data_IF_614784662736
#
_entry.id   IF_614784662736
#
_cell.length_a   1.000
_cell.length_b   1.000
_cell.length_c   1.000
_cell.angle_alpha   90.00
_cell.angle_beta   90.00
_cell.angle_gamma   90.00
#
_symmetry.space_group_name_H-M   'P 1'
#
loop_
_entity.id
_entity.type
_entity.pdbx_description
1 polymer ?
#
# COMPACT_ATOMS: atom_id res chain seq x y z
N UNK A 1 7.77 24.24 9.17
CA UNK A 1 8.61 23.92 8.72
C UNK A 1 8.07 23.29 7.00
N UNK A 2 9.20 23.33 6.07
CA UNK A 2 8.72 22.90 4.80
C UNK A 2 9.80 21.85 4.70
N UNK A 3 9.25 20.53 4.31
CA UNK A 3 10.22 19.44 4.24
C UNK A 3 9.46 19.16 2.68
N UNK A 4 10.92 18.65 1.95
CA UNK A 4 10.99 18.03 0.94
C UNK A 4 11.02 16.64 0.73
N UNK A 5 10.89 15.83 0.35
CA UNK A 5 10.84 14.28 0.98
C UNK A 5 10.92 13.24 -0.79
N UNK A 6 11.37 12.38 -0.66
CA UNK A 6 11.72 11.54 -1.45
C UNK A 6 11.50 9.85 -1.46
N UNK A 7 10.48 9.27 -2.55
CA UNK A 7 10.48 8.00 -2.40
C UNK A 7 10.75 7.14 -3.87
N UNK A 8 11.58 6.01 -3.86
CA UNK A 8 11.95 5.61 -4.61
C UNK A 8 12.35 4.12 -4.48
N UNK A 9 11.16 3.83 -3.73
CA UNK A 9 11.69 2.00 -2.90
C UNK A 9 11.19 1.00 -4.60
N UNK A 10 10.64 1.02 -5.38
CA UNK A 10 10.44 0.00 -6.34
C UNK A 10 9.79 0.70 -7.46
N UNK A 11 9.06 0.85 -8.39
CA UNK A 11 8.50 1.71 -9.58
C UNK A 11 8.03 2.77 -9.98
N UNK A 12 8.11 3.45 -8.47
CA UNK A 12 7.77 4.97 -8.46
C UNK A 12 9.11 6.10 -7.97
N UNK A 13 9.40 6.79 -9.17
CA UNK A 13 9.99 7.98 -8.48
C UNK A 13 9.04 9.14 -7.98
N UNK A 14 9.29 9.75 -6.91
CA UNK A 14 8.38 10.76 -5.96
C UNK A 14 9.02 11.54 -5.58
N UNK A 15 8.64 13.35 -5.82
CA UNK A 15 9.19 14.07 -4.86
C UNK A 15 8.33 14.73 -4.57
N UNK A 16 8.40 15.09 -3.55
CA UNK A 16 7.36 15.89 -2.49
C UNK A 16 7.64 16.88 -1.48
N UNK A 17 6.75 18.38 -2.03
CA UNK A 17 6.80 19.21 -0.42
C UNK A 17 5.48 19.67 0.09
N UNK A 18 6.16 19.10 1.89
CA UNK A 18 4.70 19.19 2.60
C UNK A 18 4.96 20.04 3.24
N UNK A 19 4.09 21.06 3.79
CA UNK A 19 4.19 22.35 4.50
C UNK A 19 3.34 21.79 6.13
N UNK A 20 4.22 21.32 7.24
CA UNK A 20 3.79 21.28 8.90
C UNK A 20 3.70 22.32 9.33
N UNK A 21 2.14 22.10 9.92
CA UNK A 21 2.00 23.97 10.72
C UNK A 21 1.53 23.00 11.62
N UNK A 22 0.94 23.74 13.03
CA UNK A 22 0.26 23.67 14.38
C UNK A 22 -0.78 23.16 14.48
N UNK A 23 -1.24 23.21 13.46
CA UNK A 23 -2.59 22.39 12.50
C UNK A 23 -2.79 21.23 12.22
N UNK A 24 -1.17 20.87 11.27
CA UNK A 24 -1.33 19.73 10.72
C UNK A 24 -0.19 19.63 9.11
N UNK A 25 -0.27 18.43 8.38
CA UNK A 25 0.17 18.63 7.12
C UNK A 25 -0.89 19.34 6.32
N UNK A 26 0.05 19.77 5.29
CA UNK A 26 -0.44 20.51 3.73
C UNK A 26 0.31 20.03 2.66
N UNK A 27 -0.06 19.07 1.87
CA UNK A 27 0.51 18.58 0.52
C UNK A 27 0.56 19.71 -0.25
N UNK A 28 1.87 20.50 -0.28
CA UNK A 28 2.27 21.62 -1.35
C UNK A 28 2.33 21.11 -3.32
N UNK A 29 2.85 20.24 -2.82
CA UNK A 29 2.99 19.21 -4.27
C UNK A 29 3.57 17.76 -3.78
N UNK A 30 3.06 16.85 -5.12
CA UNK A 30 3.33 15.52 -5.09
C UNK A 30 3.79 15.45 -5.76
N UNK A 31 4.62 14.77 -6.73
CA UNK A 31 5.06 15.07 -7.92
C UNK A 31 5.27 13.42 -8.47
N UNK A 32 5.13 12.06 -9.08
CA UNK A 32 5.05 10.95 -9.24
C UNK A 32 5.44 10.66 -10.56
N UNK A 33 6.49 10.46 -10.67
CA UNK A 33 6.98 9.78 -11.96
C UNK A 33 7.11 8.25 -12.12
N UNK A 34 5.69 7.56 -12.75
CA UNK A 34 5.19 6.21 -12.50
C UNK A 34 6.09 5.32 -13.86
N UNK A 35 6.79 4.50 -13.40
CA UNK A 35 7.54 3.50 -14.55
C UNK A 35 6.36 2.51 -14.82
N UNK A 36 5.10 2.59 -14.25
CA UNK A 36 3.74 1.16 -14.78
C UNK A 36 4.26 0.77 -16.03
N UNK A 37 4.08 1.79 -17.16
CA UNK A 37 3.82 1.60 -18.71
C UNK A 37 5.04 0.79 -18.99
N UNK A 38 6.77 1.31 -18.86
CA UNK A 38 7.46 0.07 -18.88
C UNK A 38 8.05 -0.94 -18.38
N UNK A 39 7.38 -1.04 -17.19
CA UNK A 39 7.51 -2.54 -16.36
C UNK A 39 5.94 -3.36 -16.80
N UNK A 40 5.25 -2.82 -17.22
CA UNK A 40 3.59 -3.08 -18.22
C UNK A 40 4.19 -4.33 -19.31
N UNK A 41 5.31 -4.36 -19.55
CA UNK A 41 5.94 -4.48 -20.86
C UNK A 41 6.48 -6.29 -20.52
N UNK A 42 6.79 -6.21 -19.58
CA UNK A 42 7.46 -7.07 -18.59
C UNK A 42 6.69 -8.54 -17.97
N UNK A 43 5.71 -7.85 -17.78
CA UNK A 43 4.80 -8.66 -17.05
C UNK A 43 4.91 -8.17 -15.44
N UNK A 44 5.41 -7.19 -14.74
CA UNK A 44 6.46 -7.16 -13.39
C UNK A 44 7.33 -6.02 -13.43
N UNK A 45 7.89 -5.91 -12.51
CA UNK A 45 8.67 -4.74 -12.19
C UNK A 45 10.22 -5.36 -12.18
N UNK A 46 10.98 -4.72 -13.15
CA UNK A 46 12.61 -5.52 -13.70
C UNK A 46 13.42 -4.19 -12.83
N UNK A 47 14.13 -4.77 -11.79
CA UNK A 47 14.54 -4.16 -10.91
C UNK A 47 15.84 -3.10 -11.25
N UNK A 48 16.63 -3.67 -12.38
CA UNK A 48 17.47 -2.92 -13.61
C UNK A 48 16.82 -1.77 -14.06
N UNK A 49 15.87 -1.65 -14.64
CA UNK A 49 14.89 -0.79 -15.54
C UNK A 49 14.55 0.24 -14.59
N UNK A 50 14.11 -0.05 -13.15
CA UNK A 50 13.77 1.04 -12.13
C UNK A 50 14.83 1.40 -11.76
N UNK A 51 15.84 1.15 -11.60
CA UNK A 51 17.25 1.64 -11.02
C UNK A 51 17.74 2.80 -12.15
N UNK A 52 17.80 2.12 -13.65
CA UNK A 52 17.62 3.47 -14.26
C UNK A 52 16.78 4.41 -14.26
N UNK A 53 15.79 4.61 -14.39
CA UNK A 53 14.71 5.27 -14.32
C UNK A 53 14.40 5.98 -13.33
N UNK A 54 14.81 5.79 -12.36
CA UNK A 54 14.53 6.51 -10.60
C UNK A 54 15.78 7.95 -11.35
N UNK A 55 16.84 7.24 -12.03
CA UNK A 55 18.15 8.40 -12.01
C UNK A 55 17.38 9.24 -12.93
N UNK A 56 17.08 8.83 -14.00
CA UNK A 56 16.46 10.19 -15.10
C UNK A 56 15.41 10.71 -14.98
N UNK A 57 14.60 10.37 -13.83
CA UNK A 57 13.34 11.10 -13.18
C UNK A 57 13.55 11.90 -11.95
N UNK A 58 14.80 11.80 -11.04
CA UNK A 58 14.58 12.17 -9.58
C UNK A 58 15.17 13.76 -10.13
N UNK A 59 16.10 14.17 -10.34
CA UNK A 59 16.69 15.74 -10.96
C UNK A 59 15.09 16.57 -11.27
N UNK A 60 14.85 15.95 -12.51
CA UNK A 60 13.37 16.78 -12.76
C UNK A 60 11.95 17.31 -11.66
N UNK A 61 11.94 15.79 -11.23
CA UNK A 61 10.79 15.83 -10.36
C UNK A 61 10.84 16.74 -9.16
N UNK A 62 11.96 16.62 -8.84
CA UNK A 62 12.72 17.47 -7.75
C UNK A 62 12.22 19.21 -8.25
N UNK A 63 12.48 19.79 -9.11
CA UNK A 63 12.70 20.82 -9.98
C UNK A 63 11.16 21.42 -9.73
N UNK A 64 10.67 20.50 -10.49
CA UNK A 64 8.75 20.31 -10.37
C UNK A 64 7.89 20.42 -9.39
N UNK A 65 8.47 19.85 -8.06
CA UNK A 65 7.73 19.38 -6.95
C UNK A 65 7.92 21.24 -6.36
N UNK A 66 9.16 21.42 -6.62
CA UNK A 66 9.58 22.81 -5.70
C UNK A 66 8.81 23.72 -6.36
N UNK A 67 8.63 23.57 -8.15
CA UNK A 67 8.35 25.23 -8.49
C UNK A 67 6.84 25.04 -8.17
N UNK A 68 6.11 23.62 -8.53
CA UNK A 68 4.41 23.89 -7.77
C UNK A 68 4.23 24.31 -6.58
N UNK A 69 5.56 23.99 -5.79
CA UNK A 69 5.24 24.22 -4.41
C UNK A 69 5.09 25.85 -3.93
N UNK A 70 6.05 26.48 -5.23
CA UNK A 70 6.23 28.08 -4.88
C UNK A 70 7.23 28.21 -4.14
N UNK A 71 8.26 27.49 -4.17
CA UNK A 71 9.76 27.47 -3.15
C UNK A 71 10.84 26.76 -3.67
N UNK A 72 12.00 27.38 -2.95
CA UNK A 72 13.39 27.04 -3.30
C UNK A 72 14.13 25.94 -2.41
N UNK A 73 15.37 25.53 -2.61
CA UNK A 73 15.92 24.89 -1.66
C UNK A 73 16.12 25.48 -0.62
N UNK A 74 16.61 27.10 -0.92
CA UNK A 74 17.47 27.70 0.59
C UNK A 74 15.55 27.83 1.37
N UNK A 75 14.24 27.38 1.57
CA UNK A 75 13.17 27.56 2.10
C UNK A 75 12.75 26.23 2.65
N UNK A 76 13.93 25.26 2.19
CA UNK A 76 13.79 23.69 2.59
C UNK A 76 14.42 23.31 3.99
N UNK A 77 13.09 23.21 5.32
CA UNK A 77 13.79 22.98 6.55
C UNK A 77 14.28 21.72 6.69
N UNK A 78 13.85 20.55 5.75
CA UNK A 78 14.16 18.87 6.37
C UNK A 78 13.80 18.39 5.08
N UNK A 79 15.25 17.50 4.48
CA UNK A 79 15.47 16.60 3.80
C UNK A 79 14.44 14.76 4.15
N UNK A 80 13.82 14.14 3.59
CA UNK A 80 12.76 12.62 4.42
C UNK A 80 13.13 12.27 3.23
N UNK A 81 13.84 10.72 3.48
CA UNK A 81 14.12 9.75 2.17
C UNK A 81 14.04 8.39 2.87
N UNK A 82 13.16 7.42 1.59
CA UNK A 82 13.02 6.50 1.82
C UNK A 82 14.06 5.09 1.69
N UNK A 83 14.90 4.94 2.67
CA UNK A 83 16.13 4.26 3.08
C UNK A 83 15.98 2.21 2.74
N UNK A 84 14.54 2.19 3.25
CA UNK A 84 14.41 0.74 3.44
C UNK A 84 12.65 0.80 3.74
N UNK A 85 12.06 -0.89 3.72
CA UNK A 85 12.58 -1.83 2.46
C UNK A 85 12.95 -1.33 1.11
N UNK A 86 12.87 -1.75 -0.05
CA UNK A 86 12.66 -2.07 -1.34
C UNK A 86 13.86 -2.65 -2.11
N UNK A 87 13.71 -1.96 -3.34
CA UNK A 87 14.66 -2.42 -4.88
C UNK A 87 15.91 -2.13 -3.97
N UNK A 88 16.99 -2.46 -4.02
CA UNK A 88 18.27 -1.37 -3.44
C UNK A 88 18.72 -0.57 -4.20
N UNK A 89 18.58 -1.22 -5.82
CA UNK A 89 19.30 -0.24 -6.61
C UNK A 89 18.46 1.21 -6.61
N UNK A 90 17.06 0.91 -6.53
CA UNK A 90 15.75 2.08 -6.59
C UNK A 90 16.43 3.02 -5.58
N UNK A 91 16.30 2.10 -4.23
CA UNK A 91 16.72 3.03 -2.70
C UNK A 91 17.55 4.07 -3.37
N UNK A 92 18.94 3.24 -3.58
CA UNK A 92 20.49 4.49 -3.49
C UNK A 92 19.97 5.29 -4.56
N UNK A 93 19.81 5.27 -5.34
CA UNK A 93 19.11 6.63 -6.02
C UNK A 93 18.50 7.52 -5.23
N UNK A 94 17.45 7.35 -4.79
CA UNK A 94 17.25 8.24 -3.82
C UNK A 94 17.83 8.83 -2.67
N UNK A 95 18.47 7.97 -2.05
CA UNK A 95 18.99 7.68 -0.86
C UNK A 95 20.31 8.89 -1.21
N UNK A 96 21.56 8.49 -2.56
CA UNK A 96 22.29 8.91 -2.57
C UNK A 96 22.31 10.61 -3.16
N UNK A 97 21.03 10.72 -3.54
CA UNK A 97 20.37 12.25 -4.33
C UNK A 97 20.10 12.61 -3.12
N UNK A 98 19.47 12.25 -2.12
CA UNK A 98 18.84 13.60 -0.82
C UNK A 98 20.29 13.76 -0.09
N UNK A 99 20.48 12.75 0.20
CA UNK A 99 22.03 13.19 0.95
C UNK A 99 23.39 14.09 0.04
N UNK A 100 23.34 14.10 -1.17
CA UNK A 100 23.88 15.13 -2.08
C UNK A 100 23.18 16.18 -1.96
N UNK A 101 21.39 16.62 -2.27
CA UNK A 101 21.15 18.03 -1.81
C UNK A 101 21.20 18.23 -0.13
N UNK A 102 21.29 17.48 0.73
CA UNK A 102 21.10 17.71 2.33
C UNK A 102 22.77 18.42 2.43
N UNK A 103 23.53 17.36 2.07
CA UNK A 103 25.21 18.19 2.35
C UNK A 103 25.48 19.73 1.19
N UNK A 104 24.84 19.52 0.53
CA UNK A 104 25.27 21.05 -0.44
C UNK A 104 24.52 22.25 0.26
N UNK A 105 23.40 22.02 0.67
CA UNK A 105 22.60 22.99 1.51
C UNK A 105 22.35 23.36 2.81
N UNK A 106 23.36 22.05 3.37
CA UNK A 106 22.89 21.93 5.19
C UNK A 106 21.49 22.06 5.71
N UNK A 107 21.08 21.21 5.33
CA UNK A 107 19.61 21.12 5.48
C UNK A 107 19.83 19.60 5.71
N UNK A 108 19.28 19.59 7.58
CA UNK A 108 19.18 18.53 8.19
C UNK A 108 18.00 17.16 7.44
N UNK A 109 18.91 16.18 7.61
CA UNK A 109 18.20 14.87 6.40
C UNK A 109 17.52 13.97 7.04
N UNK A 110 16.77 13.20 7.31
CA UNK A 110 15.86 11.87 8.04
C UNK A 110 15.75 10.37 6.74
N UNK A 111 16.29 9.47 7.79
CA UNK A 111 15.94 8.18 6.78
C UNK A 111 14.51 7.72 7.39
N UNK A 112 13.84 7.42 6.30
CA UNK A 112 12.49 7.16 6.15
C UNK A 112 12.09 5.21 5.88
N UNK A 113 11.59 4.86 6.71
CA UNK A 113 11.16 3.47 6.42
C UNK A 113 9.81 3.54 5.38
N UNK A 114 9.59 2.69 4.28
CA UNK A 114 8.74 2.95 3.37
C UNK A 114 7.32 2.54 4.18
N UNK A 115 7.47 1.55 4.19
CA UNK A 115 6.23 0.89 5.19
C UNK A 115 5.74 2.20 6.22
N UNK A 116 6.17 2.26 7.25
CA UNK A 116 5.97 3.48 8.36
C UNK A 116 5.85 4.58 7.23
N UNK A 117 6.22 5.35 5.85
CA UNK A 117 5.72 6.16 4.80
C UNK A 117 4.47 5.58 4.94
N UNK A 118 3.57 4.41 4.27
CA UNK A 118 2.35 4.28 4.23
C UNK A 118 1.17 4.41 5.10
N UNK A 119 1.92 4.04 6.37
CA UNK A 119 1.00 4.23 7.34
C UNK A 119 0.93 6.03 7.59
N UNK A 120 2.08 6.72 7.76
CA UNK A 120 2.03 7.94 7.69
C UNK A 120 1.20 8.42 6.46
N UNK A 121 1.01 8.45 5.74
CA UNK A 121 -0.02 9.16 4.28
C UNK A 121 -1.39 8.80 5.29
N UNK A 122 -1.79 8.35 6.35
CA UNK A 122 -2.89 9.07 7.19
C UNK A 122 -3.10 9.62 7.96
N UNK A 123 -1.40 10.65 8.73
CA UNK A 123 -1.20 11.36 8.74
C UNK A 123 -1.41 12.83 7.80
N UNK A 124 -1.58 12.81 6.80
CA UNK A 124 -2.41 13.79 5.43
C UNK A 124 -3.51 14.31 5.83
N UNK A 125 -4.38 13.46 6.43
CA UNK A 125 -5.71 13.62 6.62
C UNK A 125 -5.94 14.90 7.40
N UNK A 126 -7.22 15.58 7.54
CA UNK A 126 -7.29 16.28 7.71
C UNK A 126 -8.14 16.05 9.76
N UNK A 127 -8.52 14.83 9.58
CA UNK A 127 -8.57 14.30 10.82
C UNK A 127 -7.77 13.40 11.32
N UNK A 128 -6.59 13.30 11.57
CA UNK A 128 -5.44 12.48 10.99
C UNK A 128 -5.78 11.70 12.73
N UNK A 129 -5.19 10.21 12.18
CA UNK A 129 -5.05 9.03 13.74
C UNK A 129 -3.86 10.13 14.33
N UNK A 130 -4.25 9.59 15.83
CA UNK A 130 -3.27 10.08 17.11
C UNK A 130 -3.16 8.37 17.57
N UNK A 131 -1.50 7.68 17.39
CA UNK A 131 -1.48 6.68 18.11
C UNK A 131 -1.84 6.55 19.29
N UNK A 132 -2.35 5.58 20.71
CA UNK A 132 -2.09 4.10 19.58
C UNK A 132 -3.23 4.08 18.91
N UNK A 133 -2.45 2.90 17.59
CA UNK A 133 -3.98 2.47 16.69
C UNK A 133 -3.49 1.21 16.02
N UNK A 134 -4.30 0.29 15.41
CA UNK A 134 -3.75 -0.92 14.86
C UNK A 134 -3.76 -0.04 13.04
N UNK A 135 -2.88 -0.75 12.41
CA UNK A 135 -2.86 -0.71 10.99
C UNK A 135 -2.81 -1.61 9.97
N UNK A 136 -2.85 -1.77 9.36
CA UNK A 136 -2.98 -2.53 7.51
C UNK A 136 -2.25 -1.98 6.74
N UNK A 137 -1.20 -2.25 6.57
CA UNK A 137 -0.32 -1.84 5.78
C UNK A 137 -0.11 -2.96 4.44
N UNK A 138 -1.15 -2.89 3.18
CA UNK A 138 -0.92 -3.48 2.37
C UNK A 138 -0.65 -3.33 0.58
N UNK A 139 -0.09 -3.63 0.03
CA UNK A 139 0.76 -3.35 -1.08
C UNK A 139 1.07 -4.40 -2.38
N UNK A 140 1.72 -3.81 -3.37
CA UNK A 140 2.36 -5.26 -3.91
C UNK A 140 2.99 -5.98 -3.31
N UNK A 141 4.19 -5.65 -2.89
CA UNK A 141 5.33 -6.31 -1.78
C UNK A 141 4.65 -7.02 -0.43
N UNK A 142 4.06 -6.20 0.28
CA UNK A 142 4.11 -6.45 1.85
C UNK A 142 2.12 -6.50 1.87
N UNK A 143 1.98 -7.21 2.96
CA UNK A 143 0.76 -7.49 3.67
C UNK A 143 1.22 -7.84 5.13
N UNK A 144 0.73 -6.72 5.88
CA UNK A 144 1.32 -6.92 7.28
C UNK A 144 -0.23 -6.02 8.33
N UNK A 145 -0.10 -6.59 9.72
CA UNK A 145 -0.84 -5.39 10.59
C UNK A 145 0.28 -5.08 11.91
N UNK A 146 0.21 -4.18 12.20
CA UNK A 146 0.79 -2.81 12.86
C UNK A 146 -0.13 -2.36 13.82
N UNK A 147 1.23 -2.79 15.26
CA UNK A 147 0.37 -1.71 16.32
C UNK A 147 0.97 -0.17 16.63
N UNK A 148 0.75 0.08 15.91
CA UNK A 148 1.63 1.74 16.16
C UNK A 148 0.91 2.00 17.29
N UNK A 149 2.12 2.36 18.57
CA UNK A 149 2.21 2.54 19.48
C UNK A 149 2.78 4.37 20.05
N UNK A 150 3.54 4.77 18.92
CA UNK A 150 3.80 5.97 18.84
C UNK A 150 4.11 6.40 17.57
N UNK A 151 3.93 7.43 16.86
CA UNK A 151 4.61 8.10 15.41
C UNK A 151 5.66 7.44 15.02
N UNK A 152 6.91 6.41 15.95
CA UNK A 152 7.82 6.01 15.32
C UNK A 152 8.34 4.97 16.10
N UNK A 153 7.15 4.36 16.85
CA UNK A 153 7.39 3.13 17.74
C UNK A 153 6.20 1.85 16.77
N UNK A 154 6.43 1.33 16.03
CA UNK A 154 5.60 0.28 15.35
C UNK A 154 6.07 -1.22 15.48
N UNK A 155 4.95 -1.84 16.00
CA UNK A 155 5.38 -3.11 15.90
C UNK A 155 4.92 -4.12 14.86
N UNK A 156 5.16 -4.99 13.98
CA UNK A 156 4.18 -6.05 13.48
C UNK A 156 3.46 -7.40 14.59
N UNK A 157 2.66 -7.17 14.49
CA UNK A 157 1.38 -8.09 14.80
C UNK A 157 1.15 -9.37 14.47
N UNK A 158 1.05 -9.39 12.82
CA UNK A 158 0.59 -10.48 11.94
C UNK A 158 1.28 -9.92 10.29
N UNK A 159 1.56 -11.00 10.10
CA UNK A 159 2.15 -10.84 8.21
C UNK A 159 1.72 -11.76 7.31
N UNK A 160 1.84 -11.41 6.08
CA UNK A 160 1.70 -12.66 5.04
C UNK A 160 3.14 -13.76 5.54
N UNK A 161 2.77 -14.78 5.35
CA UNK A 161 3.74 -16.09 5.01
C UNK A 161 4.60 -16.05 4.09
N UNK A 162 3.73 -15.95 2.80
CA UNK A 162 4.08 -16.02 1.34
C UNK A 162 3.80 -14.74 0.27
N UNK A 163 2.72 -15.01 -0.55
CA UNK A 163 2.80 -13.46 -1.41
C UNK A 163 1.61 -13.04 -0.79
N UNK A 164 2.15 -11.49 -0.76
CA UNK A 164 1.44 -10.55 -0.21
C UNK A 164 0.18 -10.16 -1.19
N UNK A 165 -1.16 -9.53 -0.60
CA UNK A 165 -2.22 -9.55 -1.49
C UNK A 165 -2.10 -8.89 -2.76
N UNK A 166 -1.45 -8.14 -2.64
CA UNK A 166 -1.49 -6.91 -3.79
C UNK A 166 -0.83 -7.82 -5.22
N UNK A 167 0.33 -8.63 -4.87
CA UNK A 167 0.76 -9.30 -5.69
C UNK A 167 -0.17 -10.62 -6.00
N UNK A 168 -0.80 -11.03 -5.00
CA UNK A 168 -1.89 -11.90 -5.29
C UNK A 168 -2.49 -11.72 -6.47
N UNK A 169 -3.18 -10.60 -6.06
CA UNK A 169 -4.58 -10.01 -7.28
C UNK A 169 -3.89 -9.83 -8.53
N UNK A 170 -2.82 -9.32 -8.53
CA UNK A 170 -1.40 -8.85 -9.61
C UNK A 170 -1.38 -10.55 -10.71
N UNK A 171 -0.70 -11.35 -10.15
CA UNK A 171 -0.31 -12.48 -10.74
C UNK A 171 -1.97 -13.84 -11.35
N UNK A 172 -2.96 -13.42 -10.26
CA UNK A 172 -3.93 -13.70 -10.55
C UNK A 172 -4.90 -13.05 -12.02
N UNK A 173 -5.07 -11.63 -11.54
CA UNK A 173 -5.45 -10.83 -13.14
C UNK A 173 -4.65 -10.97 -14.17
N UNK A 174 -3.36 -11.37 -14.33
CA UNK A 174 -2.89 -11.92 -15.73
C UNK A 174 -3.03 -12.91 -16.52
N UNK A 175 -3.81 -13.88 -15.71
CA UNK A 175 -3.86 -14.98 -15.80
C UNK A 175 -5.59 -15.13 -16.21
N UNK A 176 -6.35 -13.77 -15.97
CA UNK A 176 -7.49 -13.72 -16.54
C UNK A 176 -7.82 -12.29 -17.02
N UNK A 177 -6.35 -12.37 -17.77
CA UNK A 177 -6.27 -11.18 -18.90
C UNK A 177 -6.57 -9.77 -18.70
N UNK A 178 -6.33 -9.31 -17.27
CA UNK A 178 -6.07 -7.94 -16.85
C UNK A 178 -4.92 -7.56 -17.12
N UNK A 179 -4.11 -6.77 -17.91
CA UNK A 179 -2.65 -5.84 -17.87
C UNK A 179 -2.37 -5.64 -15.95
N UNK A 180 -1.27 -5.72 -16.06
CA UNK A 180 -0.33 -5.37 -14.72
C UNK A 180 -0.24 -3.56 -15.11
N UNK A 181 -0.25 -2.90 -13.67
CA UNK A 181 -0.96 -3.80 -12.08
C UNK A 181 -2.45 -3.93 -12.33
N UNK A 182 -2.58 -5.53 -12.13
CA UNK A 182 -3.98 -5.63 -11.92
C UNK A 182 -4.84 -5.22 -11.16
N UNK A 183 -4.75 -4.34 -10.03
CA UNK A 183 -5.21 -4.00 -8.89
C UNK A 183 -6.99 -3.35 -9.23
N UNK A 184 -6.43 -2.01 -10.09
CA UNK A 184 -7.89 -1.51 -10.85
C UNK A 184 -8.83 -2.04 -11.69
N UNK A 185 -8.12 -2.97 -12.26
CA UNK A 185 -8.82 -3.93 -13.20
C UNK A 185 -9.65 -4.72 -12.58
N UNK A 186 -8.70 -5.65 -11.31
CA UNK A 186 -9.85 -6.98 -10.83
C UNK A 186 -10.92 -6.14 -10.04
N UNK A 187 -10.81 -5.07 -9.36
CA UNK A 187 -11.86 -4.31 -8.53
C UNK A 187 -12.69 -4.23 -9.25
N UNK A 188 -12.94 -3.20 -10.73
CA UNK A 188 -13.79 -3.01 -12.06
C UNK A 188 -14.64 -4.53 -12.09
N UNK A 189 -13.83 -5.37 -12.27
CA UNK A 189 -14.29 -6.70 -12.79
C UNK A 189 -15.50 -7.23 -11.60
N UNK A 190 -14.22 -7.25 -10.18
CA UNK A 190 -14.98 -7.86 -9.04
C UNK A 190 -16.75 -7.55 -9.06
N UNK A 191 -16.65 -6.35 -8.80
CA UNK A 191 -17.62 -5.39 -8.74
C UNK A 191 -18.97 -5.68 -9.82
N UNK A 192 -18.26 -6.04 -10.95
CA UNK A 192 -19.64 -6.46 -12.16
C UNK A 192 -19.62 -8.08 -11.70
N UNK A 193 -18.89 -9.07 -11.28
CA UNK A 193 -19.13 -10.07 -10.70
C UNK A 193 -20.36 -10.21 -9.79
N UNK A 194 -19.67 -9.32 -8.33
CA UNK A 194 -20.72 -9.07 -7.15
C UNK A 194 -22.24 -8.65 -7.57
N UNK A 195 -21.98 -7.70 -8.62
CA UNK A 195 -23.48 -6.76 -8.87
C UNK A 195 -24.60 -8.20 -10.10
N UNK A 196 -23.48 -9.33 -10.92
CA UNK A 196 -24.63 -10.76 -11.63
C UNK A 196 -24.48 -11.30 -10.46
N UNK A 197 -23.95 -11.45 -9.90
CA UNK A 197 -24.63 -12.95 -8.78
C UNK A 197 -25.95 -12.45 -7.88
N UNK A 198 -26.01 -10.97 -7.52
CA UNK A 198 -26.43 -10.49 -6.45
C UNK A 198 -28.08 -10.21 -7.26
N UNK A 199 -27.61 -8.92 -7.97
CA UNK A 199 -28.94 -8.64 -8.90
C UNK A 199 -28.91 -6.84 -8.17
N UNK A 200 -28.14 -6.54 -7.00
CA UNK A 200 -28.15 -5.47 -6.44
C UNK A 200 -26.99 -4.67 -6.26
N UNK A 201 -26.75 -3.38 -7.03
CA UNK A 201 -25.73 -1.97 -7.02
C UNK A 201 -25.68 -1.77 -5.91
N UNK A 202 -25.95 -1.42 -4.79
CA UNK A 202 -25.75 -1.17 -3.32
C UNK A 202 -25.37 -2.29 -2.34
N UNK A 203 -25.93 -3.55 -2.42
CA UNK A 203 -25.89 -4.13 -1.43
C UNK A 203 -25.33 -5.42 -1.73
N UNK A 204 -24.35 -5.50 -2.64
CA UNK A 204 -24.02 -6.62 -3.61
C UNK A 204 -22.93 -7.60 -2.93
N UNK A 205 -22.16 -6.76 -2.13
CA UNK A 205 -21.03 -7.46 -0.87
C UNK A 205 -22.08 -8.59 -0.13
N UNK A 206 -22.91 -7.91 0.83
CA UNK A 206 -23.52 -8.32 1.96
C UNK A 206 -24.10 -9.30 1.51
N UNK A 207 -24.49 -9.17 -0.01
CA UNK A 207 -25.78 -10.47 -0.22
C UNK A 207 -25.27 -11.34 -0.83
N UNK A 208 -23.84 -11.55 -1.45
CA UNK A 208 -22.96 -12.55 -2.34
C UNK A 208 -22.86 -13.73 -1.40
N UNK A 209 -22.65 -14.08 -0.23
CA UNK A 209 -22.92 -15.20 0.42
C UNK A 209 -23.69 -16.22 0.00
N UNK A 210 -25.54 -15.30 0.22
CA UNK A 210 -26.58 -15.73 -0.05
C UNK A 210 -26.85 -15.94 -1.59
N UNK A 211 -25.95 -15.91 -2.44
CA UNK A 211 -26.14 -15.84 -4.07
C UNK A 211 -26.11 -17.32 -4.48
N UNK A 212 -26.61 -17.85 -5.56
CA UNK A 212 -26.51 -19.47 -6.15
C UNK A 212 -24.92 -19.06 -6.60
N UNK A 213 -24.27 -18.10 -7.02
CA UNK A 213 -22.72 -18.03 -7.51
C UNK A 213 -21.67 -17.96 -6.58
N UNK A 214 -22.12 -17.95 -5.32
CA UNK A 214 -21.33 -18.11 -4.24
C UNK A 214 -21.64 -19.31 -3.64
N UNK A 215 -22.29 -20.06 -3.81
CA UNK A 215 -23.07 -21.15 -3.20
C UNK A 215 -22.51 -22.46 -4.47
N UNK A 216 -22.29 -22.05 -5.50
CA UNK A 216 -21.49 -23.09 -6.46
C UNK A 216 -20.21 -23.81 -6.55
N UNK A 217 -20.51 -24.95 -6.23
CA UNK A 217 -19.43 -26.16 -5.89
C UNK A 217 -18.59 -25.54 -6.62
N UNK A 218 -18.38 -25.37 -8.41
CA UNK A 218 -17.49 -25.25 -9.29
C UNK A 218 -16.57 -24.20 -8.81
N UNK A 219 -16.86 -23.41 -8.38
CA UNK A 219 -16.53 -21.95 -8.21
C UNK A 219 -16.06 -22.05 -6.43
N UNK A 220 -15.53 -22.54 -5.65
CA UNK A 220 -15.48 -22.57 -4.57
C UNK A 220 -13.79 -22.30 -4.38
N UNK A 221 -13.13 -21.45 -3.91
CA UNK A 221 -12.03 -21.21 -3.70
C UNK A 221 -11.73 -21.07 -1.71
N UNK A 222 -10.68 -21.60 -1.42
CA UNK A 222 -10.07 -21.61 0.19
C UNK A 222 -9.71 -20.37 0.60
N UNK A 223 -10.44 -19.99 2.26
CA UNK A 223 -10.15 -18.93 2.91
C UNK A 223 -8.68 -18.90 2.83
N UNK A 224 -7.20 -17.67 2.72
CA UNK A 224 -6.28 -17.41 2.99
C UNK A 224 -6.22 -17.02 4.54
N UNK A 225 -7.40 -17.13 5.52
CA UNK A 225 -6.95 -16.78 6.66
C UNK A 225 -6.71 -17.84 7.45
N UNK A 226 -5.30 -17.98 8.35
CA UNK A 226 -5.06 -19.45 8.85
C UNK A 226 -6.11 -19.31 10.08
N UNK A 227 -6.10 -20.39 10.35
CA UNK A 227 -6.70 -20.99 11.77
C UNK A 227 -5.60 -21.57 12.73
N UNK A 228 -5.09 -20.94 13.27
CA UNK A 228 -4.05 -21.34 13.99
C UNK A 228 -4.15 -20.29 15.17
N UNK A 229 -4.95 -19.48 14.90
CA UNK A 229 -5.19 -18.18 16.01
C UNK A 229 -4.07 -17.02 15.58
N UNK A 230 -3.08 -17.35 15.09
CA UNK A 230 -2.10 -16.15 14.94
C UNK A 230 -2.96 -14.69 14.04
N UNK A 231 -2.73 -13.57 13.73
CA UNK A 231 -3.05 -13.00 13.16
C UNK A 231 -2.75 -12.53 11.26
N UNK A 232 -1.50 -13.93 10.85
CA UNK A 232 -1.31 -13.95 9.77
C UNK A 232 -2.07 -14.42 8.72
N UNK A 233 -1.72 -14.01 7.43
CA UNK A 233 -1.88 -14.51 6.24
C UNK A 233 -1.37 -15.33 5.38
N UNK A 234 -1.83 -16.04 4.82
CA UNK A 234 -1.45 -17.20 3.34
C UNK A 234 -1.93 -16.90 2.34
N UNK A 235 -1.80 -16.26 1.28
CA UNK A 235 -2.57 -15.96 0.09
C UNK A 235 -2.08 -17.00 -0.72
N UNK A 236 -1.28 -17.68 -1.14
CA UNK A 236 -0.21 -19.04 -2.05
C UNK A 236 -1.23 -19.96 -2.11
N UNK A 237 -2.01 -20.41 -0.92
CA UNK A 237 -2.88 -21.30 -1.12
C UNK A 237 -4.60 -21.21 -1.98
N UNK A 238 -4.92 -19.74 -1.48
CA UNK A 238 -5.82 -19.15 -2.74
C UNK A 238 -5.79 -18.83 -4.26
N UNK A 239 -4.25 -18.48 -4.25
CA UNK A 239 -3.63 -18.24 -5.25
C UNK A 239 -3.41 -19.65 -6.47
N UNK A 240 -3.21 -20.71 -5.82
CA UNK A 240 -3.07 -22.16 -6.48
C UNK A 240 -4.52 -22.60 -6.61
N UNK A 241 -5.39 -22.35 -5.73
CA UNK A 241 -6.65 -22.91 -5.68
C UNK A 241 -7.52 -21.90 -7.02
N UNK A 242 -7.08 -20.97 -7.14
CA UNK A 242 -7.58 -20.24 -8.31
C UNK A 242 -6.94 -20.18 -9.56
N UNK A 243 -5.88 -20.73 -10.01
CA UNK A 243 -5.16 -21.55 -10.79
C UNK A 243 -5.32 -22.62 -11.30
N UNK A 244 -5.68 -24.26 -10.30
CA UNK A 244 -6.22 -25.24 -10.64
C UNK A 244 -7.86 -24.89 -11.05
N UNK A 245 -8.42 -23.79 -10.79
CA UNK A 245 -10.18 -23.56 -11.09
C UNK A 245 -10.33 -23.25 -12.59
N UNK A 246 -9.41 -22.64 -12.68
CA UNK A 246 -8.82 -21.58 -14.00
C UNK A 246 -8.48 -23.17 -15.39
N UNK A 247 -7.16 -24.02 -14.90
CA UNK A 247 -6.75 -25.05 -15.50
C UNK A 247 -8.53 -26.04 -15.81
N UNK A 248 -9.04 -26.34 -14.78
CA UNK A 248 -10.10 -27.32 -14.91
C UNK A 248 -11.14 -26.58 -16.11
N UNK A 249 -11.56 -25.23 -16.12
CA UNK A 249 -12.42 -25.05 -17.14
C UNK A 249 -11.67 -25.49 -18.17
N UNK A 250 -10.29 -24.59 -18.39
CA UNK A 250 -10.10 -24.71 -19.46
C UNK A 250 -9.85 -26.16 -20.22
N UNK A 251 -9.59 -27.09 -19.29
CA UNK A 251 -9.45 -28.74 -19.66
C UNK A 251 -10.91 -29.71 -20.17
N UNK A 252 -12.28 -28.94 -19.53
CA UNK A 252 -13.19 -28.74 -19.79
C UNK A 252 -13.57 -28.67 -21.23
N UNK A 253 -13.22 -27.65 -21.64
CA UNK A 253 -13.44 -26.91 -22.70
C UNK A 253 -14.62 -25.63 -22.65
N UNK A 254 -14.91 -25.47 -21.20
CA UNK A 254 -15.83 -24.62 -20.54
C UNK A 254 -15.40 -23.40 -20.21
N UNK A 255 -16.43 -22.21 -21.10
CA UNK A 255 -15.77 -20.97 -21.11
C UNK A 255 -16.20 -20.05 -19.04
N UNK A 256 -15.04 -20.15 -18.70
CA UNK A 256 -15.11 -19.61 -17.29
C UNK A 256 -15.39 -18.25 -17.29
N UNK A 257 -16.68 -17.70 -16.48
CA UNK A 257 -17.11 -16.51 -16.25
C UNK A 257 -15.85 -15.79 -15.34
N UNK A 258 -15.25 -14.59 -16.05
CA UNK A 258 -14.34 -13.71 -15.73
C UNK A 258 -14.80 -12.98 -14.29
N UNK A 259 -15.97 -12.63 -14.28
CA UNK A 259 -16.39 -11.42 -13.17
C UNK A 259 -16.39 -12.21 -12.44
N UNK A 260 -17.54 -13.25 -12.35
CA UNK A 260 -17.61 -13.81 -11.42
C UNK A 260 -16.36 -15.13 -10.50
N UNK A 261 -15.81 -14.87 -10.99
CA UNK A 261 -14.28 -15.74 -10.53
C UNK A 261 -13.66 -14.54 -10.19
N UNK A 262 -13.54 -13.29 -10.29
CA UNK A 262 -13.13 -12.27 -9.56
C UNK A 262 -13.61 -11.83 -8.44
N UNK A 263 -15.02 -11.62 -8.62
CA UNK A 263 -15.96 -11.47 -7.42
C UNK A 263 -15.47 -12.68 -6.16
N UNK A 264 -15.67 -13.60 -6.82
CA UNK A 264 -15.11 -15.19 -5.86
C UNK A 264 -13.52 -14.83 -4.83
N UNK A 265 -13.15 -15.04 -5.99
CA UNK A 265 -11.31 -14.20 -5.38
C UNK A 265 -11.51 -12.97 -4.62
N UNK A 266 -12.00 -11.88 -4.54
CA UNK A 266 -11.98 -10.87 -4.10
C UNK A 266 -12.64 -10.93 -3.01
N UNK A 267 -14.11 -11.54 -2.51
CA UNK A 267 -14.34 -11.95 -1.62
C UNK A 267 -13.52 -13.14 -0.53
N UNK A 268 -12.99 -13.93 -0.83
CA UNK A 268 -12.52 -14.89 0.00
C UNK A 268 -11.25 -13.96 0.36
N UNK A 269 -10.60 -13.34 -0.34
CA UNK A 269 -9.29 -12.62 0.12
C UNK A 269 -9.80 -11.39 0.90
N UNK A 270 -10.80 -10.56 0.69
CA UNK A 270 -10.96 -9.08 1.71
C UNK A 270 -11.98 -9.87 2.89
N UNK A 271 -12.66 -10.98 2.95
CA UNK A 271 -13.28 -11.71 4.19
C UNK A 271 -11.87 -12.12 5.45
N UNK A 272 -10.91 -12.85 4.61
CA UNK A 272 -9.89 -13.09 5.12
C UNK A 272 -9.02 -12.06 6.23
N UNK A 273 -8.92 -11.05 5.08
CA UNK A 273 -8.49 -9.44 5.67
C UNK A 273 -9.52 -8.99 7.01
N UNK A 274 -10.39 -9.14 6.49
CA UNK A 274 -11.62 -8.59 7.59
C UNK A 274 -11.52 -9.25 8.69
N UNK A 275 -11.72 -10.73 8.79
CA UNK A 275 -11.20 -11.71 9.99
C UNK A 275 -10.12 -11.13 11.06
N UNK A 276 -9.12 -11.32 10.23
CA UNK A 276 -7.95 -10.66 11.44
C UNK A 276 -7.82 -9.31 11.29
N UNK A 277 -8.37 -8.53 10.84
CA UNK A 277 -8.29 -6.95 11.42
C UNK A 277 -9.54 -6.72 12.30
N UNK A 278 -10.46 -7.99 12.58
CA UNK A 278 -11.47 -8.04 13.61
C UNK A 278 -10.99 -8.59 14.99
N UNK A 279 -10.48 -9.55 14.69
CA UNK A 279 -9.32 -10.27 15.47
C UNK A 279 -8.53 -9.02 16.29
N UNK A 280 -7.56 -8.13 15.77
CA UNK A 280 -6.80 -7.22 15.98
C UNK A 280 -7.10 -6.40 17.05
N UNK A 281 -8.25 -6.20 16.47
CA UNK A 281 -9.22 -4.95 17.11
C UNK A 281 -9.68 -5.00 18.16
N UNK A 282 -10.19 -6.23 18.41
CA UNK A 282 -10.93 -7.13 19.85
C UNK A 282 -10.00 -7.27 20.81
N UNK A 283 -8.68 -7.84 20.14
CA UNK A 283 -7.95 -7.57 21.41
C UNK A 283 -7.11 -6.36 21.80
N UNK A 284 -7.76 -5.19 21.03
CA UNK A 284 -7.41 -3.63 21.37
C UNK A 284 -8.19 -2.72 21.45
N UNK A 285 -9.34 -3.03 22.36
CA UNK A 285 -10.41 -2.37 22.32
C UNK A 285 -10.39 -1.21 22.40
N UNK A 286 -9.14 -0.37 22.85
CA UNK A 286 -9.55 1.13 23.06
C UNK A 286 -8.82 2.01 21.60
N UNK A 287 -8.49 0.92 20.10
CA UNK A 287 -7.46 1.48 19.41
C UNK A 287 -8.18 1.47 17.88
N UNK A 288 -8.63 2.94 17.65
CA UNK A 288 -8.87 2.60 15.85
C UNK A 288 -7.82 2.12 15.02
N UNK A 289 -8.44 2.28 14.08
CA UNK A 289 -8.12 1.44 12.19
C UNK A 289 -7.31 2.33 11.39
N UNK A 290 -6.37 2.32 10.95
CA UNK A 290 -5.35 2.73 9.79
C UNK A 290 -5.28 1.72 8.70
N UNK A 291 -5.91 2.02 7.50
CA UNK A 291 -5.35 0.94 6.35
C UNK A 291 -4.59 1.97 5.30
N UNK A 292 -3.87 1.52 4.89
CA UNK A 292 -2.90 1.68 4.13
C UNK A 292 -2.00 1.01 3.20
N UNK A 293 -1.62 1.70 1.93
CA UNK A 293 -0.40 1.14 1.15
C UNK A 293 -1.46 0.91 -0.24
N UNK A 294 -1.15 0.73 -0.95
CA UNK A 294 -1.48 0.75 -2.71
C UNK A 294 -2.71 -0.23 -2.78
N UNK A 295 -2.95 -1.37 -1.60
CA UNK A 295 -4.10 -2.50 -1.86
C UNK A 295 -5.39 -1.65 -0.74
N UNK A 296 -5.15 -0.24 -0.40
CA UNK A 296 -5.90 0.44 0.26
C UNK A 296 -6.83 1.16 -0.84
N UNK A 297 -6.19 1.02 -2.11
CA UNK A 297 -7.57 2.07 -2.98
C UNK A 297 -8.58 0.87 -3.71
N UNK A 298 -8.57 -0.45 -3.17
CA UNK A 298 -9.36 -1.35 -3.35
C UNK A 298 -11.24 -1.13 -2.80
N UNK A 299 -11.60 -1.32 -3.70
CA UNK A 299 -12.95 -0.31 -3.16
C UNK A 299 -14.28 -1.73 -2.19
N UNK A 300 -13.80 -2.95 -2.83
CA UNK A 300 -14.35 -3.73 -1.45
C UNK A 300 -13.60 -3.95 -0.31
N UNK A 301 -12.48 -3.96 -0.26
CA UNK A 301 -11.58 -4.15 1.13
C UNK A 301 -11.64 -2.72 2.24
N UNK A 302 -11.95 -1.46 1.47
CA UNK A 302 -12.31 -0.22 1.89
C UNK A 302 -13.60 -0.46 2.81
N UNK A 303 -14.30 -0.93 1.58
CA UNK A 303 -15.81 -1.06 2.05
C UNK A 303 -16.03 -2.10 3.14
N UNK A 304 -15.62 -3.35 3.01
CA UNK A 304 -15.49 -4.38 4.00
C UNK A 304 -14.63 -4.16 5.65
N UNK A 305 -13.97 -3.14 5.98
CA UNK A 305 -13.35 -3.00 6.76
C UNK A 305 -13.69 -1.99 7.50
N UNK A 306 -14.35 -0.66 6.74
CA UNK A 306 -15.81 0.19 7.33
C UNK A 306 -16.49 -0.54 7.93
N UNK A 307 -17.40 -1.35 7.24
CA UNK A 307 -18.34 -2.21 8.08
C UNK A 307 -17.49 -3.17 9.15
N UNK A 308 -16.94 -3.44 9.64
CA UNK A 308 -15.84 -4.13 11.02
C UNK A 308 -15.85 -3.05 11.91
N UNK A 309 -15.04 -2.25 11.46
CA UNK A 309 -14.84 -0.94 12.12
C UNK A 309 -16.24 -0.39 13.04
N UNK A 310 -17.05 0.13 12.74
CA UNK A 310 -18.36 0.51 12.31
C UNK A 310 -19.07 -0.55 13.26
N UNK A 311 -18.95 -1.81 13.06
CA UNK A 311 -19.74 -2.99 14.10
C UNK A 311 -19.19 -3.30 15.59
N UNK A 312 -17.64 -2.50 15.41
CA UNK A 312 -16.96 -2.81 17.12
C UNK A 312 -17.33 -1.57 17.23
N UNK A 313 -17.39 -0.23 16.78
CA UNK A 313 -17.59 1.13 17.43
C UNK A 313 -16.36 1.87 17.34
N UNK A 314 -15.53 1.54 15.90
CA UNK A 314 -13.95 1.86 16.05
C UNK A 314 -13.88 3.03 14.74
N UNK A 315 -13.00 3.91 15.23
CA UNK A 315 -12.93 5.14 13.96
C UNK A 315 -11.85 4.41 13.06
N UNK A 316 -11.98 4.78 11.72
CA UNK A 316 -11.42 4.09 11.12
C UNK A 316 -10.82 5.01 10.06
N UNK A 317 -9.61 5.09 9.61
CA UNK A 317 -8.62 6.15 9.03
C UNK A 317 -8.01 5.56 7.55
N UNK A 318 -8.36 6.06 5.92
CA UNK A 318 -8.35 5.99 5.05
C UNK A 318 -7.70 7.04 4.27
N UNK A 319 -6.45 6.39 3.93
CA UNK A 319 -6.03 7.88 2.97
C UNK A 319 -6.96 8.10 1.43
N UNK A 320 -7.43 9.30 0.91
CA UNK A 320 -7.50 9.20 -0.45
C UNK A 320 -6.76 8.55 -1.76
N UNK A 321 -7.50 7.44 -2.11
CA UNK A 321 -6.60 6.88 -3.42
C UNK A 321 -5.56 7.40 -3.92
N UNK A 322 -5.35 8.39 -4.38
CA UNK A 322 -4.32 9.37 -4.72
C UNK A 322 -3.01 9.49 -3.66
N UNK A 323 -2.83 9.19 -2.53
CA UNK A 323 -1.91 9.01 -1.41
C UNK A 323 -1.73 7.59 -1.12
N UNK A 324 -2.73 6.42 -1.32
CA UNK A 324 -2.48 5.28 -1.02
C UNK A 324 -1.34 4.42 -2.05
N UNK A 325 -1.10 4.90 -3.10
CA UNK A 325 0.44 4.42 -4.15
C UNK A 325 1.83 5.17 -3.05
N UNK A 326 2.41 4.61 -3.80
CA UNK A 326 3.76 5.36 -3.36
C UNK A 326 4.55 7.00 -3.55
N UNK A 327 4.54 7.36 -2.86
CA UNK A 327 4.41 8.97 -3.14
C UNK A 327 5.47 9.39 -1.85
N UNK A 328 5.77 10.75 -2.57
CA UNK A 328 7.11 11.79 -1.38
C UNK A 328 6.42 11.71 -0.20
N UNK A 329 5.00 12.55 -0.31
CA UNK A 329 4.11 13.39 0.94
C UNK A 329 4.01 12.20 1.93
N UNK A 330 4.00 10.85 1.83
CA UNK A 330 4.01 10.34 2.67
C UNK A 330 5.26 9.87 3.74
N UNK A 331 6.23 10.00 2.81
CA UNK A 331 7.78 9.71 3.06
C UNK A 331 8.33 11.54 4.42
N UNK A 332 7.35 12.86 3.67
CA UNK A 332 7.72 13.71 4.29
C UNK A 332 6.87 13.82 5.95
N UNK A 333 6.12 13.21 5.59
CA UNK A 333 5.10 12.93 7.37
C UNK A 333 5.52 11.87 8.25
N UNK A 334 6.22 11.23 7.67
CA UNK A 334 6.74 10.24 8.25
C UNK A 334 8.16 10.81 9.14
N UNK A 335 8.67 11.32 7.98
CA UNK A 335 10.23 11.99 8.08
C UNK A 335 9.88 12.79 9.17
N UNK A 336 8.85 14.02 9.16
CA UNK A 336 8.63 15.07 10.45
C UNK A 336 8.87 14.00 11.77
N UNK A 337 8.01 13.15 12.05
CA UNK A 337 8.03 12.26 13.31
C UNK A 337 9.48 11.37 13.53
N UNK A 338 10.17 11.59 12.96
CA UNK A 338 11.82 10.94 13.01
C UNK A 338 12.37 12.10 13.47
N UNK A 339 12.20 13.14 12.77
CA UNK A 339 13.24 14.52 13.05
C UNK A 339 12.85 14.78 14.68
N UNK A 340 11.50 14.88 15.08
CA UNK A 340 11.22 15.30 15.98
C UNK A 340 11.93 14.51 17.11
N UNK A 341 11.70 12.98 17.03
CA UNK A 341 12.57 11.91 17.93
C UNK A 341 14.11 12.17 17.63
N UNK A 342 14.92 12.76 16.75
CA UNK A 342 16.42 13.25 16.78
C UNK A 342 16.82 12.05 16.04
N UNK A 343 16.05 11.20 15.21
CA UNK A 343 16.49 10.11 14.45
C UNK A 343 17.65 11.47 12.59
N UNK A 344 18.20 11.61 13.18
CA UNK A 344 19.16 12.40 12.14
C UNK A 344 19.68 11.24 11.18
N UNK A 345 20.08 11.59 9.97
CA UNK A 345 20.83 10.61 8.92
C UNK A 345 21.91 11.79 8.69
N UNK A 346 23.17 11.03 9.11
CA UNK A 346 24.61 11.73 8.20
C UNK A 346 25.36 11.13 6.91
N UNK A 347 26.01 11.42 6.54
CA UNK A 347 26.92 10.80 5.34
C UNK A 347 27.26 9.80 5.28
N UNK A 348 26.62 8.71 6.10
CA UNK A 348 26.98 7.14 5.98
C UNK A 348 26.04 6.62 5.73
N UNK A 349 24.73 7.29 6.08
CA UNK A 349 23.46 6.85 5.63
C UNK A 349 23.42 5.89 4.17
N UNK A 350 22.93 4.43 4.44
CA UNK A 350 22.81 3.81 3.16
C UNK A 350 21.63 3.24 3.13
N UNK A 351 21.07 2.57 1.96
CA UNK A 351 19.71 2.05 1.43
C UNK A 351 19.96 0.20 2.51
N UNK A 352 18.79 -0.17 2.63
CA UNK A 352 18.30 -1.78 2.69
C UNK A 352 17.31 -1.95 2.51
N UNK A 353 17.94 -3.26 1.65
CA UNK A 353 16.66 -3.80 1.08
C UNK A 353 15.72 -4.89 1.95
N UNK A 354 15.63 -4.83 3.33
CA UNK A 354 15.66 -5.70 4.50
C UNK A 354 14.57 -4.50 5.25
N UNK A 355 13.19 -5.08 5.50
CA UNK A 355 12.02 -4.22 7.07
C UNK A 355 13.38 -4.03 7.97
N UNK A 356 12.66 -2.60 8.23
CA UNK A 356 13.14 -2.48 9.73
C UNK A 356 12.25 -2.30 10.97
N UNK A 357 10.95 -2.83 10.75
CA UNK A 357 9.68 -2.99 11.23
C UNK A 357 9.85 -3.97 12.20
N UNK A 358 10.05 -4.22 13.65
CA UNK A 358 10.16 -5.32 14.31
C UNK A 358 9.00 -6.21 14.29
#
# INVERSE_FOLDING_TARGET
MIILAFESSCDETSASVVLRTEVGFTVKSNIIASQIETHRLYGGVVPEIASRAHIEAISRITYEALGVAGVTLADIDLIAVTANPGLIGALLVGVNFAKGLALANSIPLVAVDHIKGHIASSYLLENAPKPPFIALAASGGHTAIYRVDSYTKIKTIGTTRDDAIGESFDKIGRLIGIPYPAGKGFDALSREGFIKATGDEEKFYEKYKKSPAYKDKEMTLPSPALSDGSLDFSFSGLKTAAINLLHRFEQKGEALDRSLFAARYTFEAVEAVAKKIKMALEENPEMGFVMAGGVAANSHLRRRLTEVCHSLGRDIFIPPVSLCGDNGAMIAAQGYYEYLEGNLADSSLNASALDSVE
#
